data_IF_632692356942
#
_entry.id   IF_632692356942
#
_cell.length_a   1.000
_cell.length_b   1.000
_cell.length_c   1.000
_cell.angle_alpha   90.00
_cell.angle_beta   90.00
_cell.angle_gamma   90.00
#
_symmetry.space_group_name_H-M   'P 1'
#
loop_
_entity.id
_entity.type
_entity.pdbx_description
1 polymer ?
#
# COMPACT_ATOMS: atom_id res chain seq x y z
N UNK A 1 -14.63 -8.30 -0.71
CA UNK A 1 -13.00 -8.64 -0.84
C UNK A 1 -12.19 -7.35 0.09
N UNK A 2 -11.76 -7.73 0.99
CA UNK A 2 -10.32 -7.32 1.88
C UNK A 2 -10.07 -5.86 0.68
N UNK A 3 -9.84 -6.18 -0.29
CA UNK A 3 -9.03 -5.34 -1.29
C UNK A 3 -9.72 -4.29 -1.62
N UNK A 4 -11.18 -4.52 -1.63
CA UNK A 4 -12.21 -3.46 -1.77
C UNK A 4 -12.40 -1.99 -1.11
N UNK A 5 -11.45 -2.13 0.43
CA UNK A 5 -11.75 -1.56 1.51
C UNK A 5 -10.53 -0.83 1.80
N UNK A 6 -9.24 -1.46 1.27
CA UNK A 6 -8.08 -0.81 1.24
C UNK A 6 -8.01 0.90 0.68
N UNK A 7 -9.02 0.94 -0.47
CA UNK A 7 -9.18 2.68 -0.91
C UNK A 7 -9.52 3.21 0.39
N UNK A 8 -9.87 3.65 1.39
CA UNK A 8 -10.08 3.50 2.35
C UNK A 8 -8.74 4.23 3.88
N UNK A 9 -8.06 3.39 3.53
CA UNK A 9 -6.69 4.01 4.00
C UNK A 9 -6.00 4.92 3.95
N UNK A 10 -4.84 5.28 4.42
CA UNK A 10 -3.99 6.64 3.75
C UNK A 10 -2.44 5.84 3.77
N UNK A 11 -1.89 6.50 2.74
CA UNK A 11 -0.84 5.71 2.50
C UNK A 11 0.81 5.21 3.29
N UNK A 12 0.07 6.00 4.15
CA UNK A 12 1.07 5.84 5.77
C UNK A 12 0.82 4.30 6.24
N UNK A 13 -0.53 4.50 6.41
CA UNK A 13 -0.94 3.13 7.39
C UNK A 13 -0.69 1.88 5.88
N UNK A 14 -1.06 2.18 4.43
CA UNK A 14 -0.63 1.51 3.64
C UNK A 14 0.32 0.85 3.57
N UNK A 15 1.27 1.81 3.76
CA UNK A 15 3.17 1.34 3.59
C UNK A 15 3.27 0.22 5.11
N UNK A 16 3.19 0.57 6.10
CA UNK A 16 3.37 -0.14 7.41
C UNK A 16 2.73 -1.58 7.09
N UNK A 17 1.20 -1.39 6.49
CA UNK A 17 0.26 -3.00 6.65
C UNK A 17 1.52 -3.57 5.43
N UNK A 18 1.79 -2.70 4.49
CA UNK A 18 2.37 -3.86 3.30
C UNK A 18 4.20 -3.96 3.76
N UNK A 19 5.24 -3.65 4.64
CA UNK A 19 6.35 -3.64 5.58
C UNK A 19 5.97 -4.94 6.22
N UNK A 20 4.87 -4.90 7.10
CA UNK A 20 3.89 -5.92 7.90
C UNK A 20 3.95 -7.81 6.90
N UNK A 21 3.10 -7.25 6.10
CA UNK A 21 2.91 -8.44 5.30
C UNK A 21 4.55 -8.86 4.81
N UNK A 22 5.36 -8.23 4.21
CA UNK A 22 6.61 -8.40 3.54
C UNK A 22 7.58 -9.11 4.98
N UNK A 23 7.85 -8.79 6.03
CA UNK A 23 8.35 -9.17 7.09
C UNK A 23 7.91 -10.72 7.35
N UNK A 24 6.16 -10.62 7.14
CA UNK A 24 5.83 -11.69 7.54
C UNK A 24 6.32 -13.00 6.54
N UNK A 25 6.31 -12.15 4.94
CA UNK A 25 6.38 -13.30 4.14
C UNK A 25 8.12 -13.73 4.03
N UNK A 26 8.85 -12.75 4.23
CA UNK A 26 9.89 -13.03 4.61
C UNK A 26 10.82 -13.92 6.20
N UNK A 27 9.71 -14.60 6.30
CA UNK A 27 10.11 -14.66 8.16
C UNK A 27 10.83 -14.16 9.00
N UNK A 28 11.04 -12.76 9.27
CA UNK A 28 12.11 -11.95 9.20
C UNK A 28 11.25 -11.16 10.53
N UNK A 29 10.42 -11.13 10.69
CA UNK A 29 9.78 -11.19 12.09
C UNK A 29 8.54 -11.43 12.48
N UNK A 30 8.00 -12.32 13.61
CA UNK A 30 6.84 -12.21 14.66
C UNK A 30 7.47 -12.67 15.35
N UNK A 31 8.26 -12.67 16.46
CA UNK A 31 8.53 -13.06 18.49
C UNK A 31 7.24 -13.46 18.73
N UNK A 32 5.73 -12.77 18.45
CA UNK A 32 4.82 -13.06 19.06
C UNK A 32 3.52 -13.34 18.28
N UNK A 33 3.46 -13.85 16.99
CA UNK A 33 2.58 -14.61 16.93
C UNK A 33 2.92 -16.27 16.67
N UNK A 34 2.00 -16.75 17.64
CA UNK A 34 2.21 -18.17 16.84
C UNK A 34 2.72 -18.22 15.09
N UNK A 35 3.43 -18.90 14.77
CA UNK A 35 3.68 -19.71 13.58
C UNK A 35 2.59 -20.76 13.27
N UNK A 36 1.84 -20.42 13.23
CA UNK A 36 0.01 -21.40 12.98
C UNK A 36 0.11 -21.44 11.16
N UNK A 37 0.73 -22.54 11.31
CA UNK A 37 0.51 -23.33 9.73
C UNK A 37 -0.07 -21.60 8.84
N UNK A 38 0.99 -21.67 8.36
CA UNK A 38 1.58 -20.32 7.36
C UNK A 38 1.25 -21.38 6.04
N UNK A 39 -0.48 -22.01 5.84
CA UNK A 39 -0.51 -22.63 4.54
C UNK A 39 -0.12 -21.83 3.12
N UNK A 40 0.01 -22.79 2.28
CA UNK A 40 0.74 -21.71 0.53
C UNK A 40 -0.68 -20.71 0.20
N UNK A 41 -1.37 -20.87 0.38
CA UNK A 41 -2.46 -20.13 0.01
C UNK A 41 -2.76 -19.13 0.99
N UNK A 42 -2.42 -19.12 2.20
CA UNK A 42 -2.27 -18.01 2.82
C UNK A 42 -1.00 -16.82 2.89
N UNK A 43 0.42 -17.06 2.10
CA UNK A 43 1.09 -16.94 1.52
C UNK A 43 0.92 -16.02 0.40
N UNK A 44 0.18 -16.71 -0.71
CA UNK A 44 0.16 -16.40 -1.91
C UNK A 44 -0.93 -15.48 -1.91
N UNK A 45 -2.25 -15.19 -0.85
CA UNK A 45 -3.07 -14.43 -0.42
C UNK A 45 -2.56 -12.88 -0.48
N UNK A 46 -1.57 -13.34 1.25
CA UNK A 46 -0.23 -12.07 1.12
C UNK A 46 0.52 -11.07 0.31
N UNK A 47 0.66 -11.79 -0.60
CA UNK A 47 1.43 -11.49 -1.73
C UNK A 47 0.29 -10.64 -2.63
N UNK A 48 -0.80 -11.30 -2.90
CA UNK A 48 -1.84 -10.78 -3.78
C UNK A 48 -2.08 -9.25 -2.68
N UNK A 49 -2.29 -9.60 -1.28
CA UNK A 49 -2.48 -7.86 -0.78
C UNK A 49 -1.44 -7.24 -0.76
N UNK A 50 -0.12 -7.38 -1.28
CA UNK A 50 1.38 -6.50 -1.32
C UNK A 50 0.69 -6.12 -2.72
N UNK A 51 0.64 -6.19 -3.42
CA UNK A 51 0.82 -6.32 -5.11
C UNK A 51 -0.71 -5.40 -5.02
N UNK A 52 -1.59 -5.05 -4.46
CA UNK A 52 -2.71 -4.50 -4.51
C UNK A 52 -2.54 -2.97 -3.48
N UNK A 53 -1.68 -2.99 -2.72
CA UNK A 53 -1.25 -1.80 -2.33
C UNK A 53 -0.10 -1.41 -2.84
N UNK A 54 0.68 -1.64 -3.79
CA UNK A 54 1.58 -1.24 -4.12
C UNK A 54 1.40 -0.39 -5.98
N UNK A 55 -0.02 -1.13 -5.95
CA UNK A 55 -1.12 -0.77 -6.98
C UNK A 55 -1.37 0.47 -6.86
N UNK A 56 -2.01 0.53 -5.74
CA UNK A 56 -2.99 2.00 -5.38
C UNK A 56 -1.93 2.50 -4.79
N UNK A 57 -0.85 2.75 -4.13
CA UNK A 57 -0.05 4.02 -3.94
C UNK A 57 0.77 4.20 -5.18
N UNK A 58 0.98 3.50 -5.80
CA UNK A 58 1.85 4.17 -7.21
C UNK A 58 0.27 5.05 -7.94
N UNK A 59 -1.07 4.82 -8.11
CA UNK A 59 -1.95 5.58 -8.64
C UNK A 59 -2.44 6.61 -7.93
N UNK A 60 -2.28 7.10 -6.32
CA UNK A 60 -2.11 7.75 -5.81
C UNK A 60 -0.78 8.76 -5.84
N UNK A 61 0.26 7.92 -5.91
CA UNK A 61 1.69 9.32 -6.51
C UNK A 61 1.42 9.71 -7.77
N UNK A 62 0.90 9.28 -8.43
CA UNK A 62 0.73 9.49 -9.70
C UNK A 62 -0.22 10.99 -9.81
N UNK A 63 -1.44 10.68 -9.14
CA UNK A 63 -2.54 11.60 -9.40
C UNK A 63 -1.98 13.07 -8.40
N UNK A 64 -1.36 12.60 -7.15
CA UNK A 64 -0.56 13.91 -5.99
C UNK A 64 0.55 14.24 -7.29
N UNK A 65 1.04 13.65 -8.23
CA UNK A 65 2.37 14.18 -9.09
C UNK A 65 1.64 15.22 -10.26
N UNK A 66 0.32 14.47 -10.73
CA UNK A 66 -0.66 15.82 -11.64
C UNK A 66 -1.10 16.78 -10.97
N UNK A 67 -1.70 16.69 -10.11
CA UNK A 67 -1.95 17.23 -8.92
C UNK A 67 -1.37 19.03 -8.77
N UNK A 68 0.39 18.69 -8.80
CA UNK A 68 1.48 19.47 -8.76
C UNK A 68 1.83 19.95 -9.84
N UNK A 69 1.40 19.17 -10.53
CA UNK A 69 1.48 20.04 -11.80
C UNK A 69 0.62 20.51 -12.26
N UNK A 70 -0.56 20.32 -12.49
CA UNK A 70 -1.72 21.34 -12.48
C UNK A 70 -1.62 22.14 -11.82
N UNK A 71 -1.51 22.31 -10.58
CA UNK A 71 -2.04 23.06 -9.45
C UNK A 71 -0.86 24.17 -9.53
N UNK A 72 0.36 24.11 -10.23
CA UNK A 72 1.71 24.93 -10.11
C UNK A 72 1.30 26.03 -11.50
N UNK A 73 0.35 26.17 -12.02
CA UNK A 73 0.13 26.69 -13.45
C UNK A 73 -0.82 27.63 -13.18
N UNK A 74 -1.88 27.72 -11.75
CA UNK A 74 -2.45 28.50 -11.58
C UNK A 74 -1.77 29.89 -10.52
N UNK A 75 -1.84 30.63 -10.87
CA UNK A 75 -1.05 32.03 -9.90
C UNK A 75 0.00 32.58 -10.47
N UNK A 76 0.28 32.41 -12.02
CA UNK A 76 1.39 33.41 -12.48
C UNK A 76 0.56 34.47 -13.80
N UNK A 77 -0.68 34.74 -13.53
CA UNK A 77 -1.42 35.52 -14.05
C UNK A 77 -2.54 36.43 -13.61
N UNK A 78 -2.31 37.25 -12.67
CA UNK A 78 -3.19 38.13 -12.68
C UNK A 78 -2.25 39.18 -12.52
N UNK A 79 -2.59 40.42 -13.36
CA UNK A 79 -2.31 41.85 -13.24
C UNK A 79 -1.63 42.51 -12.58
#
# INVERSE_FOLDING_TARGET
MWIDELHKFNDGTLNDVRAALDDRLKGIQMKHLPQAIWRKSDKERAATMILAIDKQLKTRRIMRSLEKFVGGRLYEGDF
#
